data_IF_258576818814
#
_entry.id   IF_258576818814
#
_cell.length_a   1.000
_cell.length_b   1.000
_cell.length_c   1.000
_cell.angle_alpha   90.00
_cell.angle_beta   90.00
_cell.angle_gamma   90.00
#
_symmetry.space_group_name_H-M   'P 1'
#
loop_
_entity.id
_entity.type
_entity.pdbx_description
1 polymer ?
#
# COMPACT_ATOMS: atom_id res chain seq x y z
N UNK A 1 -5.01 -29.79 -2.67
CA UNK A 1 -4.65 -28.61 -1.88
C UNK A 1 -4.87 -27.51 -3.00
N UNK A 2 -5.83 -26.23 -2.69
CA UNK A 2 -6.01 -25.28 -3.65
C UNK A 2 -4.91 -24.60 -3.63
N UNK A 3 -4.49 -23.74 -4.52
CA UNK A 3 -3.55 -22.99 -4.95
C UNK A 3 -4.15 -21.62 -4.06
N UNK A 4 -4.24 -20.59 -3.58
CA UNK A 4 -4.59 -19.12 -3.66
C UNK A 4 -4.59 -18.47 -4.75
N UNK A 5 -5.34 -17.88 -5.11
CA UNK A 5 -5.46 -17.05 -6.64
C UNK A 5 -4.68 -16.08 -6.29
N UNK A 6 -4.44 -15.23 -7.39
CA UNK A 6 -3.73 -13.70 -7.44
C UNK A 6 -4.92 -12.93 -6.53
N UNK A 7 -4.61 -12.42 -5.14
CA UNK A 7 -5.29 -11.14 -4.94
C UNK A 7 -5.81 -10.10 -5.82
N UNK A 8 -7.23 -10.18 -5.54
CA UNK A 8 -8.03 -8.87 -6.87
C UNK A 8 -7.54 -8.51 -6.60
N UNK A 9 -7.47 -6.85 -6.93
CA UNK A 9 -6.91 -5.74 -7.17
C UNK A 9 -8.64 -4.53 -7.26
N UNK A 10 -8.50 -3.83 -6.58
CA UNK A 10 -9.71 -2.75 -6.64
C UNK A 10 -9.74 -0.85 -6.34
N UNK A 11 -9.89 -0.12 -7.64
CA UNK A 11 -8.80 0.95 -6.85
C UNK A 11 -9.52 1.59 -6.06
N UNK A 12 -8.82 2.15 -4.96
CA UNK A 12 -9.32 2.97 -3.95
C UNK A 12 -9.87 2.03 -2.80
N UNK A 13 -9.20 0.51 -2.78
CA UNK A 13 -8.93 -0.43 -1.83
C UNK A 13 -7.85 -1.02 -1.90
N UNK A 14 -7.87 -2.00 -0.36
CA UNK A 14 -6.93 -2.62 -0.24
C UNK A 14 -7.65 -3.93 0.10
N UNK A 15 -7.05 -5.48 -0.48
CA UNK A 15 -7.98 -6.85 -0.52
C UNK A 15 -6.91 -6.95 0.70
N UNK A 16 -8.26 -7.30 2.09
CA UNK A 16 -8.04 -8.00 3.17
C UNK A 16 -8.38 -9.03 3.85
N UNK A 17 -8.62 -10.19 2.36
CA UNK A 17 -8.82 -11.19 2.26
C UNK A 17 -10.40 -11.72 1.81
N UNK A 18 -10.21 -13.15 2.03
CA UNK A 18 -11.29 -13.83 1.43
C UNK A 18 -11.92 -14.81 2.98
N UNK A 19 -13.26 -14.39 2.64
CA UNK A 19 -14.28 -14.35 4.00
C UNK A 19 -15.32 -15.76 3.62
N UNK A 20 -15.67 -16.85 4.33
CA UNK A 20 -16.83 -17.39 4.14
C UNK A 20 -18.30 -16.99 4.49
N UNK A 21 -18.42 -15.71 4.73
CA UNK A 21 -19.66 -15.05 5.13
C UNK A 21 -19.91 -13.75 4.03
N UNK A 22 -21.00 -13.52 4.45
CA UNK A 22 -21.42 -11.87 3.32
C UNK A 22 -20.80 -10.57 4.01
N UNK A 23 -20.66 -10.79 5.38
CA UNK A 23 -20.67 -9.78 6.46
C UNK A 23 -18.82 -9.49 6.50
N UNK A 24 -18.43 -10.67 6.19
CA UNK A 24 -16.66 -11.09 6.13
C UNK A 24 -16.23 -11.10 8.28
N UNK A 25 -16.80 -11.59 8.24
CA UNK A 25 -16.65 -12.13 9.77
C UNK A 25 -15.79 -13.51 9.72
N UNK A 26 -15.70 -14.27 9.11
CA UNK A 26 -15.30 -15.64 9.05
C UNK A 26 -14.41 -15.31 7.65
N UNK A 27 -12.57 -15.46 8.24
CA UNK A 27 -11.90 -15.30 7.44
C UNK A 27 -11.37 -16.89 6.61
N UNK A 28 -11.35 -17.33 5.48
CA UNK A 28 -11.13 -18.55 5.09
C UNK A 28 -9.63 -18.79 4.79
N UNK A 29 -9.13 -19.74 5.32
CA UNK A 29 -7.81 -20.53 5.09
C UNK A 29 -7.93 -21.02 3.94
N UNK A 30 -6.67 -21.07 2.84
CA UNK A 30 -6.66 -21.72 2.25
C UNK A 30 -6.32 -23.24 2.28
N UNK A 31 -5.33 -23.38 3.29
CA UNK A 31 -5.10 -24.28 3.92
C UNK A 31 -5.98 -25.46 4.23
N UNK A 32 -6.74 -25.49 4.37
CA UNK A 32 -8.40 -26.09 4.23
C UNK A 32 -8.77 -26.85 3.23
N UNK A 33 -9.53 -27.87 3.66
CA UNK A 33 -9.49 -29.52 2.47
C UNK A 33 -11.09 -28.54 2.03
N UNK A 34 -11.24 -28.23 0.67
CA UNK A 34 -12.19 -28.33 0.08
C UNK A 34 -12.61 -29.24 -0.22
N UNK A 35 -14.24 -29.74 -0.07
CA UNK A 35 -15.04 -31.20 0.37
C UNK A 35 -16.04 -30.47 -0.43
N UNK A 36 -16.61 -29.57 -1.26
CA UNK A 36 -17.61 -29.31 -2.33
C UNK A 36 -17.57 -27.52 -2.46
N UNK A 37 -18.33 -27.40 -3.33
CA UNK A 37 -18.69 -25.67 -3.89
C UNK A 37 -18.62 -25.10 -2.54
N UNK A 38 -17.87 -23.93 -2.79
CA UNK A 38 -17.88 -23.18 -1.39
C UNK A 38 -17.93 -21.64 -2.73
N UNK A 39 -18.94 -20.69 -1.96
CA UNK A 39 -18.43 -19.17 -2.03
C UNK A 39 -17.85 -18.44 -1.00
N UNK A 40 -16.94 -17.47 -1.31
CA UNK A 40 -15.89 -16.77 -0.37
C UNK A 40 -16.31 -15.39 -1.47
N UNK A 41 -16.30 -14.19 -0.08
CA UNK A 41 -16.45 -13.02 -0.16
C UNK A 41 -15.41 -11.93 0.08
N UNK A 42 -14.44 -11.73 -0.81
CA UNK A 42 -14.23 -10.31 -0.83
C UNK A 42 -13.92 -9.43 0.46
N UNK A 43 -13.24 -9.35 1.32
CA UNK A 43 -13.45 -8.01 2.46
C UNK A 43 -12.25 -6.52 2.16
N UNK A 44 -12.50 -6.05 1.48
CA UNK A 44 -12.23 -4.37 1.03
C UNK A 44 -11.98 -3.70 2.38
N UNK A 45 -10.57 -3.15 2.55
CA UNK A 45 -10.61 -1.73 3.38
C UNK A 45 -10.22 -0.39 2.38
N UNK A 46 -11.00 0.26 2.70
CA UNK A 46 -10.00 1.98 2.22
C UNK A 46 -8.76 2.05 2.41
N UNK A 47 -8.66 2.55 1.00
CA UNK A 47 -6.87 2.79 0.58
C UNK A 47 -6.66 3.86 0.20
N UNK A 48 -5.09 4.06 0.63
CA UNK A 48 -4.93 5.52 -0.21
C UNK A 48 -3.85 5.91 -0.95
N UNK A 49 -3.48 6.31 -1.98
CA UNK A 49 -1.72 6.33 -2.54
C UNK A 49 -0.82 7.43 -2.40
N UNK A 50 0.12 6.56 -1.40
CA UNK A 50 1.29 7.53 -1.62
C UNK A 50 2.36 7.44 -2.69
N UNK A 51 2.82 8.63 -3.25
CA UNK A 51 3.58 8.48 -4.50
C UNK A 51 4.59 8.88 -3.78
N UNK A 52 5.21 9.07 -5.10
CA UNK A 52 6.46 9.55 -4.83
C UNK A 52 7.43 10.46 -5.94
N UNK A 53 7.64 11.36 -5.59
CA UNK A 53 8.11 12.34 -6.74
C UNK A 53 9.74 12.26 -6.33
N UNK A 54 10.75 11.36 -6.83
CA UNK A 54 11.92 11.78 -6.65
C UNK A 54 13.07 12.90 -6.88
N UNK A 55 12.01 13.90 -7.81
CA UNK A 55 12.76 15.03 -8.25
C UNK A 55 14.05 14.93 -8.90
N UNK A 56 13.75 14.27 -10.08
CA UNK A 56 14.76 13.56 -10.80
C UNK A 56 15.95 13.00 -10.92
N UNK A 57 15.29 12.25 -9.51
CA UNK A 57 16.22 10.78 -9.34
C UNK A 57 15.55 9.62 -9.73
N UNK A 58 16.58 7.84 -9.21
CA UNK A 58 15.73 7.34 -9.64
C UNK A 58 14.51 7.02 -8.76
N UNK A 59 13.80 6.39 -10.16
CA UNK A 59 11.79 6.24 -9.58
C UNK A 59 11.67 5.04 -8.59
N UNK A 60 10.80 5.65 -8.11
CA UNK A 60 10.21 4.64 -6.76
C UNK A 60 8.92 4.19 -6.84
N UNK A 61 8.73 3.22 -6.69
CA UNK A 61 6.92 2.66 -7.11
C UNK A 61 6.14 3.19 -5.99
N UNK A 62 4.91 3.37 -6.47
CA UNK A 62 3.82 4.43 -5.15
C UNK A 62 3.27 3.04 -4.62
N UNK A 63 2.66 3.15 -3.59
CA UNK A 63 2.19 2.41 -2.50
C UNK A 63 0.87 2.56 -2.32
N UNK A 64 0.36 1.64 -2.08
CA UNK A 64 -1.28 1.38 -1.69
C UNK A 64 -1.11 1.17 -0.33
N UNK A 65 -1.97 1.94 0.25
CA UNK A 65 -2.06 2.09 2.02
C UNK A 65 -2.99 2.03 2.61
N UNK A 66 -3.59 1.02 3.03
CA UNK A 66 -5.02 0.75 3.89
C UNK A 66 -5.23 2.11 5.06
N UNK A 67 -6.35 2.63 4.93
CA UNK A 67 -6.75 3.98 6.07
C UNK A 67 -6.02 4.08 7.09
N UNK A 68 -5.46 4.47 7.85
CA UNK A 68 -5.05 4.46 9.43
C UNK A 68 -3.77 3.50 9.31
N UNK A 69 -3.47 3.50 7.96
CA UNK A 69 -1.77 2.26 8.70
C UNK A 69 -1.01 3.37 8.09
N UNK A 70 0.46 3.21 8.09
CA UNK A 70 1.49 3.40 8.23
C UNK A 70 1.95 3.37 6.27
N UNK A 71 2.89 4.09 5.51
CA UNK A 71 3.98 3.57 4.34
C UNK A 71 5.15 3.02 5.18
N UNK A 72 5.45 2.36 3.68
CA UNK A 72 6.97 1.87 4.04
C UNK A 72 7.51 2.71 3.26
N UNK A 73 9.33 2.93 4.38
CA UNK A 73 10.35 3.96 3.36
C UNK A 73 10.82 3.23 2.55
N UNK A 74 10.70 3.90 1.50
CA UNK A 74 11.24 2.89 -0.08
C UNK A 74 12.75 3.27 0.32
N UNK A 75 13.55 2.36 -0.43
CA UNK A 75 15.25 2.62 -0.94
C UNK A 75 15.15 4.34 -0.75
N UNK A 76 16.08 4.73 -0.91
CA UNK A 76 16.87 5.71 -1.40
C UNK A 76 16.54 5.96 -2.47
N UNK A 77 16.41 6.86 -3.16
CA UNK A 77 16.52 7.41 -4.66
C UNK A 77 17.90 7.46 -4.83
N UNK A 78 18.03 7.18 -6.25
CA UNK A 78 20.24 8.08 -6.88
C UNK A 78 19.40 8.55 -7.76
N UNK A 79 20.37 10.01 -7.09
CA UNK A 79 20.77 11.03 -8.68
C UNK A 79 22.24 11.80 -8.47
N UNK A 80 22.72 11.16 -9.17
CA UNK A 80 24.29 11.75 -9.80
C UNK A 80 24.28 12.85 -9.21
N UNK A 81 25.48 13.06 -8.50
CA UNK A 81 25.82 14.52 -7.74
C UNK A 81 25.11 14.94 -6.80
N UNK A 82 24.52 14.28 -6.29
CA UNK A 82 23.34 14.59 -5.18
C UNK A 82 23.31 14.21 -4.20
N UNK A 83 22.98 14.58 -2.57
CA UNK A 83 22.83 13.38 -1.78
C UNK A 83 21.51 13.34 -1.03
N UNK A 84 20.53 12.22 -1.17
CA UNK A 84 19.27 12.11 -0.66
C UNK A 84 19.22 12.78 0.89
N UNK A 85 18.37 13.64 1.13
CA UNK A 85 18.35 14.38 2.38
C UNK A 85 16.83 13.82 2.78
N UNK A 86 15.80 13.06 2.65
CA UNK A 86 14.64 12.78 2.77
C UNK A 86 13.20 12.99 2.04
N UNK A 87 12.33 12.45 2.29
CA UNK A 87 10.84 12.74 1.87
C UNK A 87 10.23 13.91 2.49
N UNK A 88 9.69 14.67 2.00
CA UNK A 88 9.24 15.76 2.33
C UNK A 88 7.54 16.07 1.78
N UNK A 89 6.55 16.59 2.12
CA UNK A 89 4.90 16.40 2.26
C UNK A 89 4.66 17.87 0.63
N UNK A 90 5.81 18.22 0.74
CA UNK A 90 5.15 19.46 -0.22
C UNK A 90 7.07 19.58 -1.26
N UNK A 91 6.12 20.40 -2.49
CA UNK A 91 7.70 20.64 -3.21
C UNK A 91 8.46 21.48 -2.74
N UNK A 92 8.37 22.21 -1.94
CA UNK A 92 9.40 23.17 -1.52
C UNK A 92 10.56 22.49 -0.60
N UNK A 93 10.05 21.08 -0.12
CA UNK A 93 11.05 20.52 0.55
C UNK A 93 11.13 20.85 2.26
N UNK A 94 9.88 21.98 3.12
CA UNK A 94 9.92 22.85 4.06
C UNK A 94 9.43 21.26 5.10
N UNK A 95 8.35 20.73 4.80
CA UNK A 95 7.93 19.76 5.62
C UNK A 95 8.12 18.26 5.44
N UNK A 96 9.08 17.64 6.14
CA UNK A 96 9.85 16.66 6.37
C UNK A 96 8.79 15.30 6.73
N UNK A 97 8.66 14.64 5.60
CA UNK A 97 7.59 12.99 6.02
C UNK A 97 7.90 12.33 7.08
N UNK A 98 7.02 12.43 8.15
CA UNK A 98 7.49 10.94 8.94
C UNK A 98 6.86 10.08 8.82
N UNK A 99 7.33 8.81 8.41
CA UNK A 99 6.89 7.17 7.55
C UNK A 99 6.43 6.57 8.97
N UNK A 100 6.05 7.31 10.24
CA UNK A 100 5.44 6.36 11.54
C UNK A 100 4.51 7.30 11.61
N UNK A 101 3.57 8.38 10.44
CA UNK A 101 2.80 8.74 10.57
C UNK A 101 1.48 8.04 9.40
N UNK A 102 0.01 7.88 9.95
CA UNK A 102 -0.91 7.24 9.43
C UNK A 102 -1.12 7.82 8.26
N UNK A 103 -1.42 7.59 7.09
CA UNK A 103 -2.01 7.94 5.67
C UNK A 103 -3.54 7.76 6.10
N UNK A 104 -4.30 9.08 5.60
CA UNK A 104 -5.64 9.31 6.01
C UNK A 104 -5.97 10.23 4.75
N UNK A 105 -5.33 10.24 3.80
CA UNK A 105 -5.52 10.77 2.39
C UNK A 105 -4.28 10.39 0.92
N UNK A 106 -4.73 10.50 0.17
CA UNK A 106 -3.74 10.81 -0.77
C UNK A 106 -2.76 11.46 -1.22
N UNK A 107 -1.54 11.09 -0.83
CA UNK A 107 -0.50 11.99 -0.51
C UNK A 107 0.86 11.73 -1.79
N UNK A 108 1.42 12.70 -2.05
CA UNK A 108 2.61 12.75 -3.09
C UNK A 108 3.67 13.35 -1.92
N UNK A 109 4.87 13.00 -1.87
CA UNK A 109 5.94 12.71 -1.23
C UNK A 109 7.22 13.07 -2.05
N UNK A 110 7.92 14.12 -1.76
CA UNK A 110 9.44 15.07 -2.75
C UNK A 110 10.56 14.80 -2.14
N UNK A 111 11.07 14.20 -2.81
CA UNK A 111 12.61 14.01 -2.34
C UNK A 111 13.59 15.16 -2.59
N UNK A 112 14.39 15.18 -1.34
CA UNK A 112 15.34 16.39 -1.03
C UNK A 112 16.26 15.96 -1.66
N UNK A 113 17.29 16.45 -1.72
CA UNK A 113 18.55 16.30 -2.59
C UNK A 113 19.74 17.00 -2.19
#
# INVERSE_FOLDING_TARGET
MISKPADPTLTGYAFAGWYTDKNCTNAYDFRSKVTGNISLYAKWNIAYTVSFDSNGGSSIANQSVESNHTASKPANPSKTGFTFAGWFTDKDCTTAYDFSSKVTGDITLYAKW
#
